data_IF_470369666189
#
_entry.id   IF_470369666189
#
_cell.length_a   1.000
_cell.length_b   1.000
_cell.length_c   1.000
_cell.angle_alpha   90.00
_cell.angle_beta   90.00
_cell.angle_gamma   90.00
#
_symmetry.space_group_name_H-M   'P 1'
#
loop_
_entity.id
_entity.type
_entity.pdbx_description
1 polymer ?
#
# COMPACT_ATOMS: atom_id res chain seq x y z
N UNK A 1 3.77 -1.14 36.69
CA UNK A 1 3.22 -0.92 35.57
C UNK A 1 4.90 -0.83 35.03
N UNK A 2 5.63 -2.00 34.00
CA UNK A 2 6.89 -1.94 33.35
C UNK A 2 6.81 -0.80 32.43
N UNK A 3 8.30 0.07 32.52
CA UNK A 3 8.32 1.03 31.13
C UNK A 3 7.65 0.78 30.45
N UNK A 4 8.02 -0.52 29.74
CA UNK A 4 7.62 -1.19 28.47
C UNK A 4 6.35 -0.94 28.53
N UNK A 5 5.49 -1.34 29.44
CA UNK A 5 3.58 -1.67 29.78
C UNK A 5 3.51 -0.39 29.23
N UNK A 6 4.21 0.87 29.90
CA UNK A 6 3.62 2.23 30.05
C UNK A 6 4.17 2.81 28.76
N UNK A 7 4.92 2.62 28.15
CA UNK A 7 5.06 3.06 26.30
C UNK A 7 4.04 2.57 25.76
N UNK A 8 3.55 1.52 25.57
CA UNK A 8 2.37 0.84 25.06
C UNK A 8 0.87 1.14 25.28
N UNK A 9 1.17 1.75 26.22
CA UNK A 9 -0.43 2.60 26.44
C UNK A 9 -0.24 3.74 26.04
N UNK A 10 0.68 4.50 26.19
CA UNK A 10 0.90 5.67 25.17
C UNK A 10 1.11 5.65 23.76
N UNK A 11 1.65 4.40 23.44
CA UNK A 11 1.25 4.44 21.47
C UNK A 11 0.14 4.01 21.70
N UNK A 12 -0.37 2.92 22.14
CA UNK A 12 -1.97 2.34 21.89
C UNK A 12 -3.04 3.65 22.01
N UNK A 13 -2.97 4.80 22.78
CA UNK A 13 -3.55 5.78 22.83
C UNK A 13 -3.56 7.00 21.60
N UNK A 14 -2.09 7.31 21.16
CA UNK A 14 -2.18 7.93 20.10
C UNK A 14 -2.63 7.61 18.77
N UNK A 15 -2.46 5.90 18.55
CA UNK A 15 -2.87 5.39 17.37
C UNK A 15 -4.31 5.34 17.34
N UNK A 16 -4.99 4.95 18.88
CA UNK A 16 -6.59 4.91 18.43
C UNK A 16 -7.08 6.65 18.31
N UNK A 17 -6.31 7.66 18.51
CA UNK A 17 -6.82 9.07 18.50
C UNK A 17 -7.25 9.32 16.81
N UNK A 18 -5.87 9.33 16.54
CA UNK A 18 -5.48 9.33 14.64
C UNK A 18 -5.98 8.53 13.60
N UNK A 19 -6.42 6.97 14.12
CA UNK A 19 -7.24 5.96 13.48
C UNK A 19 -8.28 6.85 13.69
N UNK A 20 -8.80 7.32 14.58
CA UNK A 20 -10.52 8.23 14.57
C UNK A 20 -10.71 9.37 14.31
N UNK A 21 -9.78 9.85 13.78
CA UNK A 21 -9.42 11.34 13.37
C UNK A 21 -10.26 11.70 11.55
N UNK A 22 -11.36 12.49 12.01
CA UNK A 22 -11.96 12.79 10.65
C UNK A 22 -10.94 13.25 9.71
N UNK A 23 -10.56 12.83 8.18
CA UNK A 23 -9.89 12.72 7.61
C UNK A 23 -10.96 13.69 6.08
N UNK A 24 -10.13 14.63 5.49
CA UNK A 24 -10.82 15.41 4.79
C UNK A 24 -10.66 14.57 3.13
N UNK A 25 -11.55 15.18 2.16
CA UNK A 25 -11.37 14.28 1.00
C UNK A 25 -9.78 14.39 0.73
N UNK A 26 -9.11 13.90 -0.59
CA UNK A 26 -8.20 14.06 -0.75
C UNK A 26 -8.61 14.72 -2.38
N UNK A 27 -9.78 14.47 -3.01
CA UNK A 27 -9.85 15.45 -4.19
C UNK A 27 -9.28 16.89 -4.39
N UNK A 28 -8.61 16.93 -5.67
CA UNK A 28 -8.07 18.91 -5.68
C UNK A 28 -9.57 19.28 -5.32
N UNK A 29 -9.50 20.65 -4.44
CA UNK A 29 -10.20 21.33 -3.65
C UNK A 29 -11.62 21.22 -3.00
N UNK A 30 -11.28 19.72 -2.54
CA UNK A 30 -12.38 19.56 -1.53
C UNK A 30 -12.01 19.19 -0.48
N UNK A 31 -13.15 20.39 0.30
CA UNK A 31 -12.97 20.25 2.03
C UNK A 31 -13.94 19.39 2.18
N UNK A 32 -14.76 18.86 1.76
CA UNK A 32 -15.83 17.49 2.83
C UNK A 32 -14.83 16.41 3.49
N UNK A 33 -15.62 16.18 4.36
CA UNK A 33 -15.19 14.86 5.08
C UNK A 33 -15.21 13.44 4.34
N UNK A 34 -13.97 13.32 3.66
CA UNK A 34 -13.83 11.68 3.67
C UNK A 34 -14.36 10.58 4.11
N UNK A 35 -14.83 9.64 3.41
CA UNK A 35 -15.87 8.48 3.94
C UNK A 35 -14.46 7.22 3.66
N UNK A 36 -14.88 5.94 3.89
CA UNK A 36 -14.34 4.76 3.38
C UNK A 36 -14.39 4.50 2.46
N UNK A 37 -13.15 4.95 1.71
CA UNK A 37 -13.30 4.16 0.21
C UNK A 37 -12.55 3.37 -0.14
N UNK A 38 -12.77 2.28 -0.86
CA UNK A 38 -12.66 0.81 -1.13
C UNK A 38 -11.22 1.10 -2.19
N UNK A 39 -9.77 0.42 -2.41
CA UNK A 39 -9.01 0.83 -3.24
C UNK A 39 -9.27 0.31 -4.26
N UNK A 40 -9.71 -1.07 -4.37
CA UNK A 40 -9.96 -1.67 -5.73
C UNK A 40 -11.58 -2.65 -5.78
N UNK A 41 -12.45 -2.40 -7.16
CA UNK A 41 -14.22 -2.58 -6.93
C UNK A 41 -14.48 -3.35 -5.78
N UNK A 42 -15.18 -3.07 -4.99
CA UNK A 42 -15.81 -4.01 -4.21
C UNK A 42 -16.80 -4.99 -4.33
N UNK A 43 -17.61 -4.86 -5.88
CA UNK A 43 -18.35 -5.59 -6.44
C UNK A 43 -18.03 -6.19 -7.65
N UNK A 44 -16.97 -6.93 -7.66
CA UNK A 44 -16.28 -7.33 -9.11
C UNK A 44 -14.81 -7.86 -8.89
N UNK A 45 -14.26 -7.06 -8.16
CA UNK A 45 -12.85 -7.40 -7.61
C UNK A 45 -12.69 -7.44 -6.13
N UNK A 46 -13.34 -7.16 -5.22
CA UNK A 46 -12.72 -8.05 -4.07
C UNK A 46 -13.79 -8.92 -3.69
N UNK A 47 -15.17 -8.82 -4.54
CA UNK A 47 -16.31 -10.28 -4.16
C UNK A 47 -15.68 -11.26 -5.03
N UNK A 48 -14.59 -11.30 -5.88
CA UNK A 48 -14.06 -12.61 -6.47
C UNK A 48 -12.98 -13.35 -5.14
N UNK A 49 -12.29 -12.56 -4.59
CA UNK A 49 -11.87 -13.33 -3.43
C UNK A 49 -12.45 -13.80 -2.48
N UNK A 50 -13.51 -13.50 -2.13
CA UNK A 50 -14.24 -13.74 -0.96
C UNK A 50 -15.10 -14.73 -0.38
N UNK A 51 -14.84 -15.33 0.81
CA UNK A 51 -15.17 -16.96 0.85
C UNK A 51 -16.51 -16.49 2.39
N UNK A 52 -18.05 -16.69 2.15
CA UNK A 52 -18.77 -16.16 3.11
C UNK A 52 -18.52 -14.52 3.19
N UNK A 53 -18.51 -13.59 2.84
CA UNK A 53 -18.66 -12.02 2.97
C UNK A 53 -17.21 -11.61 3.50
N UNK A 54 -16.06 -12.80 3.62
CA UNK A 54 -14.99 -12.59 4.19
C UNK A 54 -13.86 -12.74 3.26
N UNK A 55 -12.83 -11.56 3.60
CA UNK A 55 -11.80 -11.93 2.98
C UNK A 55 -10.46 -11.82 4.18
N UNK A 56 -9.12 -12.79 3.41
CA UNK A 56 -8.13 -11.84 4.78
C UNK A 56 -7.25 -10.97 3.80
N UNK A 57 -6.49 -10.13 4.87
CA UNK A 57 -6.24 -9.01 4.77
C UNK A 57 -4.66 -9.03 5.55
N UNK A 58 -3.53 -8.40 4.99
CA UNK A 58 -2.43 -7.89 6.18
C UNK A 58 -3.07 -6.97 7.80
N UNK A 59 -2.79 -7.49 8.81
CA UNK A 59 -3.72 -6.35 9.97
C UNK A 59 -2.14 -6.57 10.89
N UNK A 60 -2.69 -5.67 11.67
CA UNK A 60 -1.79 -5.58 12.60
C UNK A 60 -2.55 -5.87 14.31
N UNK A 61 -1.50 -6.31 14.99
CA UNK A 61 -1.46 -6.65 16.50
C UNK A 61 -1.41 -5.56 17.02
N UNK A 62 -2.10 -5.67 18.23
CA UNK A 62 -2.01 -4.68 19.54
C UNK A 62 -0.43 -4.58 19.70
N UNK A 63 -0.23 -3.18 20.32
CA UNK A 63 1.01 -2.20 20.63
C UNK A 63 1.37 -3.38 21.50
N UNK A 64 0.84 -4.16 22.63
CA UNK A 64 1.31 -4.89 23.94
C UNK A 64 1.79 -6.18 23.47
N UNK A 65 1.88 -6.30 22.15
CA UNK A 65 1.97 -7.58 21.52
C UNK A 65 3.65 -6.96 20.90
N UNK A 66 4.65 -6.77 21.27
CA UNK A 66 6.08 -5.82 20.48
C UNK A 66 6.45 -7.05 19.65
N UNK A 67 6.12 -8.27 19.85
CA UNK A 67 7.02 -9.23 19.28
C UNK A 67 6.34 -9.75 18.08
N UNK A 68 4.67 -9.86 18.12
CA UNK A 68 4.12 -9.98 16.58
C UNK A 68 2.97 -8.99 16.44
N UNK A 69 3.33 -8.02 16.08
CA UNK A 69 2.88 -6.83 15.56
C UNK A 69 1.81 -6.50 14.09
N UNK A 70 2.41 -8.15 13.46
CA UNK A 70 1.99 -8.13 12.32
C UNK A 70 1.25 -9.59 12.28
N UNK A 71 -0.18 -9.67 11.54
CA UNK A 71 -1.11 -10.68 11.44
C UNK A 71 -1.67 -10.73 10.23
N UNK A 72 -2.04 -12.07 9.94
CA UNK A 72 -2.66 -12.09 8.50
C UNK A 72 -4.36 -12.22 9.26
N UNK A 73 -5.48 -11.26 8.86
CA UNK A 73 -6.75 -11.24 10.16
C UNK A 73 -7.55 -11.57 8.53
N UNK A 74 -8.73 -12.14 8.95
CA UNK A 74 -10.14 -12.42 8.10
C UNK A 74 -10.97 -11.47 8.46
N UNK A 75 -10.99 -10.10 7.78
CA UNK A 75 -12.07 -9.43 7.85
C UNK A 75 -13.14 -9.50 6.66
N UNK A 76 -14.82 -8.53 6.69
CA UNK A 76 -15.74 -8.40 6.03
C UNK A 76 -15.42 -7.32 5.00
N UNK A 77 -15.60 -7.95 4.05
CA UNK A 77 -15.58 -7.06 2.52
C UNK A 77 -15.61 -5.96 3.02
N UNK A 78 -16.28 -5.10 3.53
CA UNK A 78 -16.91 -3.38 3.91
C UNK A 78 -15.42 -2.80 4.04
N UNK A 79 -14.58 -3.72 5.45
CA UNK A 79 -13.71 -3.18 6.21
C UNK A 79 -12.05 -3.34 5.17
N UNK A 80 -11.95 -4.94 4.07
CA UNK A 80 -11.20 -4.82 3.43
C UNK A 80 -10.44 -3.78 2.57
N UNK A 81 -9.31 -3.41 2.31
CA UNK A 81 -8.81 -2.64 1.32
C UNK A 81 -9.47 -1.46 0.93
N UNK A 82 -9.95 -1.15 2.65
CA UNK A 82 -10.46 0.60 2.38
C UNK A 82 -9.90 1.34 3.03
N UNK A 83 -9.64 2.62 3.06
CA UNK A 83 -9.11 3.44 4.11
C UNK A 83 -9.77 5.35 3.63
N UNK A 84 -9.88 5.90 4.82
CA UNK A 84 -10.95 7.28 4.59
C UNK A 84 -10.15 7.92 3.34
N UNK A 85 -10.57 7.99 2.56
CA UNK A 85 -9.21 8.82 1.53
C UNK A 85 -10.79 9.97 0.28
N UNK A 86 -11.66 9.57 -0.21
CA UNK A 86 -12.89 10.32 -0.81
C UNK A 86 -13.82 10.96 -0.34
N UNK A 87 -14.54 11.56 0.00
CA UNK A 87 -15.53 12.37 0.06
C UNK A 87 -16.87 11.46 -0.45
N UNK A 88 -18.38 11.26 -0.34
CA UNK A 88 -19.15 10.27 -1.23
C UNK A 88 -18.99 10.25 -2.55
N UNK A 89 -19.41 11.79 -2.72
CA UNK A 89 -19.53 12.39 -4.03
C UNK A 89 -18.41 11.79 -5.08
N UNK A 90 -16.79 12.41 -5.15
CA UNK A 90 -15.83 11.83 -5.36
C UNK A 90 -15.57 9.96 -5.40
N UNK A 91 -15.78 9.74 -4.50
CA UNK A 91 -15.93 8.35 -4.70
C UNK A 91 -16.24 7.50 -5.31
N UNK A 92 -17.88 8.30 -5.28
CA UNK A 92 -18.52 7.91 -6.84
C UNK A 92 -18.54 8.42 -8.15
N UNK A 93 -18.31 9.40 -8.08
CA UNK A 93 -18.34 10.07 -9.56
C UNK A 93 -17.05 9.68 -10.21
N UNK A 94 -15.37 10.77 -9.45
CA UNK A 94 -14.34 10.22 -10.30
C UNK A 94 -14.27 8.40 -10.69
N UNK A 95 -14.64 7.69 -10.15
CA UNK A 95 -13.95 6.46 -10.12
C UNK A 95 -15.16 5.30 -10.58
N UNK A 96 -16.45 6.13 -11.05
CA UNK A 96 -17.51 6.06 -11.69
C UNK A 96 -17.04 4.59 -13.09
N UNK A 97 -16.30 4.86 -13.85
CA UNK A 97 -15.57 4.08 -14.67
C UNK A 97 -15.55 2.50 -14.15
N UNK A 98 -14.15 3.00 -13.40
CA UNK A 98 -13.51 1.54 -12.54
C UNK A 98 -13.91 0.46 -11.54
N UNK A 99 -15.67 1.65 -11.01
CA UNK A 99 -16.58 0.43 -10.29
C UNK A 99 -17.69 -0.06 -11.42
N UNK A 100 -17.64 0.11 -13.01
CA UNK A 100 -18.27 -0.79 -13.58
C UNK A 100 -17.37 -2.14 -13.71
N UNK A 101 -18.06 -3.31 -14.04
CA UNK A 101 -17.77 -4.40 -13.83
C UNK A 101 -16.63 -4.69 -15.33
N UNK A 102 -17.05 -4.29 -16.36
CA UNK A 102 -16.41 -4.33 -17.70
C UNK A 102 -15.64 -2.87 -18.37
N UNK A 103 -14.97 -2.38 -17.28
CA UNK A 103 -13.51 -1.26 -17.55
C UNK A 103 -12.97 -2.39 -18.51
N UNK A 104 -11.91 -1.46 -19.54
CA UNK A 104 -10.85 -1.67 -20.02
C UNK A 104 -9.19 -1.65 -19.44
N UNK A 105 -8.75 -2.58 -18.73
CA UNK A 105 -7.74 -2.29 -18.09
C UNK A 105 -6.44 -1.88 -18.93
N UNK A 106 -6.33 -1.32 -20.04
CA UNK A 106 -5.10 -1.23 -21.18
C UNK A 106 -5.83 0.34 -21.27
N UNK A 107 -6.94 0.88 -21.23
CA UNK A 107 -7.07 2.30 -21.39
C UNK A 107 -6.37 3.01 -19.93
N UNK A 108 -6.02 4.39 -20.72
CA UNK A 108 -4.71 5.01 -19.82
C UNK A 108 -5.38 5.78 -18.71
N UNK A 109 -6.91 6.19 -18.96
CA UNK A 109 -8.00 6.51 -17.86
C UNK A 109 -7.93 5.37 -16.71
N UNK A 110 -8.54 4.48 -17.16
CA UNK A 110 -8.71 3.00 -15.83
C UNK A 110 -6.97 3.24 -15.65
N UNK A 111 -6.17 3.15 -15.98
CA UNK A 111 -4.84 3.26 -15.45
C UNK A 111 -4.89 3.97 -13.94
N UNK A 112 -4.84 5.15 -14.56
CA UNK A 112 -4.52 6.59 -14.04
C UNK A 112 -5.54 6.47 -12.84
N UNK A 113 -6.65 6.05 -13.00
CA UNK A 113 -7.58 5.90 -11.81
C UNK A 113 -7.68 5.20 -10.71
N UNK A 114 -6.91 3.73 -11.08
CA UNK A 114 -6.27 2.95 -10.29
C UNK A 114 -5.10 3.74 -9.40
N UNK A 115 -4.04 4.14 -10.42
CA UNK A 115 -2.99 4.45 -9.44
C UNK A 115 -3.16 5.97 -8.72
N UNK A 116 -4.32 6.55 -8.70
CA UNK A 116 -4.64 7.79 -8.03
C UNK A 116 -5.60 7.13 -7.14
N UNK A 117 -5.98 6.33 -6.86
CA UNK A 117 -6.21 5.28 -5.27
C UNK A 117 -5.33 4.95 -4.73
N UNK A 118 -4.27 4.26 -5.33
CA UNK A 118 -3.20 3.33 -4.86
C UNK A 118 -2.54 4.85 -4.23
N UNK A 119 -2.07 5.83 -4.88
CA UNK A 119 -1.11 7.58 -4.81
C UNK A 119 -1.35 7.78 -3.06
N UNK A 120 -3.34 7.95 -3.23
CA UNK A 120 -3.81 8.32 -1.94
C UNK A 120 -4.23 7.73 -0.86
N UNK A 121 -3.83 6.20 -1.32
CA UNK A 121 -3.90 6.08 0.13
C UNK A 121 -2.59 5.79 0.89
N UNK A 122 -1.47 5.45 -0.11
CA UNK A 122 -0.27 6.04 0.65
C UNK A 122 0.07 6.76 1.29
N UNK A 123 -0.20 8.37 0.74
CA UNK A 123 -0.14 9.43 1.16
C UNK A 123 -0.98 9.69 2.23
N UNK A 124 -2.33 9.25 2.48
CA UNK A 124 -2.81 8.98 3.76
C UNK A 124 -2.35 8.34 4.61
N UNK A 125 -1.85 7.16 4.17
CA UNK A 125 -1.15 5.85 5.45
C UNK A 125 -0.28 7.01 6.09
N UNK A 126 1.04 7.70 4.86
CA UNK A 126 2.17 8.72 5.65
C UNK A 126 1.44 9.54 6.64
N UNK A 127 0.35 10.62 6.56
CA UNK A 127 -0.28 11.43 7.18
C UNK A 127 -0.50 10.73 8.57
N UNK A 128 -1.09 9.73 8.69
CA UNK A 128 -1.53 9.05 9.44
C UNK A 128 -0.04 8.39 10.94
N UNK A 129 0.83 7.82 9.60
CA UNK A 129 2.34 7.37 10.45
C UNK A 129 3.10 8.78 11.12
N UNK A 130 3.28 9.85 9.83
CA UNK A 130 3.80 11.23 10.01
C UNK A 130 3.08 11.63 11.89
N UNK A 131 1.24 11.45 11.82
CA UNK A 131 0.78 12.28 13.04
C UNK A 131 1.40 11.59 14.41
N UNK A 132 1.77 10.42 13.74
CA UNK A 132 1.71 9.33 15.33
C UNK A 132 3.15 9.69 15.73
N UNK A 133 4.14 9.47 14.88
CA UNK A 133 5.41 9.90 15.32
C UNK A 133 5.70 11.32 16.01
N UNK A 134 5.13 11.92 14.82
CA UNK A 134 4.98 12.95 15.59
C UNK A 134 4.33 13.68 17.13
N UNK A 135 3.19 12.80 17.54
CA UNK A 135 2.57 12.92 18.59
C UNK A 135 3.07 11.97 19.87
N UNK A 136 4.16 11.58 18.96
CA UNK A 136 5.03 10.26 19.58
C UNK A 136 6.09 11.10 20.36
N UNK A 137 7.09 11.73 18.89
CA UNK A 137 8.02 12.46 19.96
C UNK A 137 7.31 13.94 21.16
N UNK A 138 6.78 14.45 20.66
CA UNK A 138 6.10 15.64 21.50
C UNK A 138 5.26 15.16 22.98
N UNK A 139 5.43 13.69 23.15
CA UNK A 139 4.44 13.54 24.44
C UNK A 139 6.06 13.16 25.46
N UNK A 140 6.02 13.87 26.42
CA UNK A 140 7.19 14.40 27.44
C UNK A 140 7.13 13.32 28.28
N UNK A 141 6.07 12.81 28.78
CA UNK A 141 6.01 10.76 29.23
C UNK A 141 7.10 9.94 28.36
N UNK A 142 6.70 9.94 27.04
CA UNK A 142 7.28 8.84 26.07
C UNK A 142 8.40 9.42 26.03
N UNK A 143 9.13 10.84 26.12
CA UNK A 143 10.44 10.93 25.88
C UNK A 143 11.17 10.76 27.45
N UNK A 144 10.61 10.85 28.40
CA UNK A 144 11.41 10.70 29.84
C UNK A 144 11.37 8.93 30.02
N UNK A 145 10.38 7.94 28.86
CA UNK A 145 10.83 6.98 29.51
C UNK A 145 11.48 6.13 27.87
N UNK A 146 12.11 6.94 27.21
CA UNK A 146 13.08 7.11 26.32
C UNK A 146 14.42 6.78 26.36
N UNK A 147 15.32 5.88 25.82
CA UNK A 147 16.53 7.00 26.03
C UNK A 147 16.68 7.45 24.44
N UNK A 148 18.19 8.81 24.37
CA UNK A 148 18.32 9.44 23.41
C UNK A 148 18.52 8.93 22.13
N UNK A 149 19.24 7.46 21.67
CA UNK A 149 18.72 7.03 20.30
C UNK A 149 17.21 6.30 19.95
N UNK A 150 16.14 6.17 20.90
CA UNK A 150 14.84 6.04 20.09
C UNK A 150 14.30 6.73 19.99
N UNK A 151 14.83 8.14 20.86
CA UNK A 151 14.40 9.52 20.23
C UNK A 151 14.45 9.58 18.92
N UNK A 152 15.96 9.78 19.16
CA UNK A 152 16.41 10.02 17.56
C UNK A 152 16.02 9.09 16.56
N UNK A 153 15.69 7.75 16.67
CA UNK A 153 15.24 6.66 15.79
C UNK A 153 13.79 7.46 14.71
N UNK A 154 12.59 7.76 15.74
CA UNK A 154 11.50 8.08 16.07
C UNK A 154 11.82 9.64 15.18
N UNK A 155 12.74 10.62 15.33
CA UNK A 155 12.54 11.64 14.93
C UNK A 155 13.34 11.68 13.27
N UNK A 156 14.11 10.51 13.25
CA UNK A 156 14.20 10.71 11.59
C UNK A 156 13.39 9.88 11.07
N UNK A 157 12.45 8.46 11.71
CA UNK A 157 11.12 8.25 10.90
C UNK A 157 10.35 8.65 10.66
N UNK A 158 9.75 10.18 11.49
CA UNK A 158 8.83 10.98 11.76
C UNK A 158 9.27 12.00 10.02
N UNK A 159 10.88 12.36 10.53
CA UNK A 159 11.21 13.19 9.11
C UNK A 159 10.98 12.58 7.30
N UNK A 160 11.31 10.89 7.79
CA UNK A 160 11.00 10.19 6.48
C UNK A 160 9.82 10.21 5.88
N UNK A 161 9.09 10.16 6.96
CA UNK A 161 7.29 10.20 6.65
C UNK A 161 7.11 11.39 6.21
N UNK A 162 8.06 12.58 6.59
CA UNK A 162 7.43 13.98 6.13
C UNK A 162 7.43 14.43 4.22
N UNK A 163 9.04 13.98 4.16
CA UNK A 163 9.92 13.70 3.20
C UNK A 163 8.60 12.96 1.64
N UNK A 164 8.16 11.32 2.04
CA UNK A 164 7.48 10.73 1.73
C UNK A 164 6.16 11.45 1.30
N UNK A 165 5.69 12.42 2.03
CA UNK A 165 3.99 13.19 1.87
C UNK A 165 4.52 14.01 1.02
N UNK A 166 5.51 14.59 0.59
CA UNK A 166 5.96 15.90 -0.52
C UNK A 166 6.77 15.12 -1.69
N UNK A 167 6.68 14.42 -1.59
CA UNK A 167 6.97 12.97 -2.87
C UNK A 167 5.46 12.59 -3.62
N UNK A 168 4.90 11.83 -2.51
CA UNK A 168 3.16 11.43 -2.95
C UNK A 168 2.55 12.54 -3.17
N UNK A 169 2.69 14.10 -2.94
CA UNK A 169 1.91 14.73 -3.37
C UNK A 169 2.19 15.53 -4.70
N UNK A 170 3.59 15.50 -4.87
CA UNK A 170 3.69 15.39 -6.82
C UNK A 170 3.34 14.36 -7.56
N UNK A 171 3.56 12.96 -6.92
CA UNK A 171 2.67 11.98 -7.73
C UNK A 171 1.08 12.30 -8.02
N UNK A 172 0.21 12.99 -6.50
CA UNK A 172 -0.73 13.21 -7.14
C UNK A 172 -0.94 13.64 -7.78
N UNK A 173 -0.63 14.92 -7.84
CA UNK A 173 -0.59 16.33 -8.24
C UNK A 173 -0.42 15.63 -9.95
N UNK A 174 0.81 15.27 -10.61
CA UNK A 174 0.53 14.90 -11.62
C UNK A 174 -0.68 13.78 -12.23
N UNK A 175 -1.19 12.87 -11.63
CA UNK A 175 -2.20 11.83 -11.83
C UNK A 175 -3.22 13.13 -11.99
N UNK A 176 -3.60 14.05 -10.98
CA UNK A 176 -4.76 14.98 -11.14
C UNK A 176 -4.43 15.63 -12.63
N UNK A 177 -3.05 16.15 -13.42
CA UNK A 177 -3.27 16.73 -14.43
C UNK A 177 -4.05 16.09 -15.64
N UNK A 178 -3.22 14.59 -15.49
CA UNK A 178 -3.48 13.86 -16.66
C UNK A 178 -5.07 13.36 -16.58
N UNK A 179 -5.60 13.49 -15.80
CA UNK A 179 -7.35 12.77 -15.05
C UNK A 179 -8.36 13.61 -15.52
N UNK A 180 -7.68 14.95 -15.14
CA UNK A 180 -8.59 16.21 -15.31
C UNK A 180 -8.63 16.90 -16.74
N UNK A 181 -7.35 17.35 -17.19
CA UNK A 181 -6.66 17.76 -18.43
C UNK A 181 -5.98 17.68 -19.53
N UNK A 182 -5.88 16.13 -19.53
CA UNK A 182 -6.09 14.91 -20.68
C UNK A 182 -4.62 15.95 -21.36
N UNK A 183 -3.88 16.12 -20.62
CA UNK A 183 -2.92 16.88 -21.38
C UNK A 183 -1.18 16.83 -21.25
N UNK A 184 -0.78 15.90 -20.56
CA UNK A 184 0.51 15.71 -19.99
C UNK A 184 1.20 14.27 -20.39
N UNK A 185 0.47 13.34 -20.33
CA UNK A 185 0.38 11.68 -20.75
C UNK A 185 1.85 11.56 -19.70
N UNK A 186 1.97 11.66 -17.88
CA UNK A 186 2.79 11.96 -17.32
C UNK A 186 3.29 10.42 -16.80
N UNK A 187 2.49 9.65 -17.30
CA UNK A 187 2.94 7.94 -16.50
C UNK A 187 2.92 7.09 -17.54
N UNK A 188 3.99 6.49 -17.40
CA UNK A 188 4.16 5.17 -18.40
C UNK A 188 3.64 3.93 -17.54
N UNK A 189 2.36 3.40 -18.26
CA UNK A 189 1.95 1.80 -17.68
C UNK A 189 2.00 0.58 -18.42
N UNK A 190 2.00 -0.41 -17.81
CA UNK A 190 2.07 -1.74 -18.62
C UNK A 190 1.42 -2.47 -17.70
N UNK A 191 -0.09 -3.22 -19.18
CA UNK A 191 -0.98 -3.94 -18.38
C UNK A 191 -0.64 -5.52 -19.12
N UNK A 192 -0.62 -6.23 -17.89
CA UNK A 192 -0.41 -8.10 -18.34
C UNK A 192 -1.04 -8.58 -17.35
N UNK A 193 -1.67 -10.03 -18.47
CA UNK A 193 -2.96 -10.99 -17.57
C UNK A 193 -2.09 -12.44 -17.23
N UNK A 194 -2.53 -12.89 -16.61
CA UNK A 194 -2.13 -14.37 -15.87
C UNK A 194 -3.04 -14.99 -15.53
N UNK A 195 -3.15 -16.19 -15.30
CA UNK A 195 -4.05 -17.69 -14.43
C UNK A 195 -4.29 -16.69 -13.49
N UNK A 196 -5.78 -16.97 -12.97
CA UNK A 196 -6.54 -16.51 -11.73
C UNK A 196 -5.42 -16.82 -10.18
N UNK A 197 -4.89 -16.10 -9.83
CA UNK A 197 -4.70 -15.96 -8.74
C UNK A 197 -5.50 -15.95 -7.25
N UNK A 198 -5.47 -15.96 -5.93
CA UNK A 198 -6.54 -15.97 -5.28
C UNK A 198 -5.92 -14.33 -4.02
N UNK A 199 -5.24 -13.58 -4.90
CA UNK A 199 -5.15 -12.40 -4.24
C UNK A 199 -5.70 -11.02 -5.10
N UNK A 200 -5.31 -9.83 -4.26
CA UNK A 200 -5.14 -8.39 -4.86
C UNK A 200 -4.32 -7.53 -4.33
N UNK A 201 -3.85 -6.49 -4.73
CA UNK A 201 -3.37 -5.16 -4.66
C UNK A 201 -2.86 -3.93 -4.96
N UNK A 202 -3.12 -2.88 -4.00
CA UNK A 202 -3.67 -1.32 -4.55
C UNK A 202 -2.50 -0.60 -3.52
N UNK A 203 -1.12 -0.38 -4.26
CA UNK A 203 0.36 0.22 -3.52
C UNK A 203 1.15 1.68 -4.72
N UNK A 204 1.71 1.82 -3.89
CA UNK A 204 2.52 2.96 -4.60
C UNK A 204 4.29 2.31 -3.75
N UNK A 205 5.17 2.31 -4.46
CA UNK A 205 6.64 2.27 -3.36
C UNK A 205 7.68 2.94 -4.17
N UNK A 206 8.34 3.46 -3.55
CA UNK A 206 9.84 3.78 -3.68
C UNK A 206 11.18 2.84 -3.51
N UNK A 207 11.40 2.65 -4.48
CA UNK A 207 13.01 1.27 -4.45
C UNK A 207 14.02 2.72 -4.41
N UNK A 208 14.87 2.15 -3.60
CA UNK A 208 16.11 2.77 -3.52
C UNK A 208 17.28 1.82 -3.51
N UNK A 209 18.56 2.49 -3.76
CA UNK A 209 20.06 2.02 -4.21
C UNK A 209 20.94 2.59 -3.01
N UNK A 210 21.85 1.80 -3.06
CA UNK A 210 22.75 2.24 -1.90
C UNK A 210 23.96 3.91 -2.59
N UNK A 211 23.29 4.61 -4.12
CA UNK A 211 23.32 5.55 -4.31
C UNK A 211 22.53 6.43 -4.33
N UNK A 212 21.34 5.79 -3.25
CA UNK A 212 20.02 6.97 -3.28
C UNK A 212 20.49 7.68 -1.67
N UNK A 213 20.48 9.08 -1.86
CA UNK A 213 21.12 10.54 -1.34
C UNK A 213 19.17 9.73 -0.68
N UNK A 214 19.62 10.00 0.96
CA UNK A 214 18.16 9.89 2.02
C UNK A 214 17.35 11.46 1.85
N UNK A 215 18.29 12.30 1.72
CA UNK A 215 18.22 13.55 1.82
C UNK A 215 18.06 14.31 0.26
N UNK A 216 17.33 13.96 -0.78
CA UNK A 216 17.37 14.76 -1.91
C UNK A 216 16.31 15.46 -1.90
N UNK A 217 16.37 16.57 -2.87
CA UNK A 217 15.24 17.85 -3.01
C UNK A 217 14.20 16.97 -4.11
N UNK A 218 14.78 16.26 -4.87
CA UNK A 218 13.85 15.51 -6.52
C UNK A 218 13.05 14.74 -5.36
N UNK A 219 11.90 14.41 -5.96
CA UNK A 219 11.09 13.05 -5.09
C UNK A 219 11.89 11.79 -5.39
N UNK A 220 11.75 10.80 -5.17
CA UNK A 220 12.30 9.61 -4.98
C UNK A 220 11.37 8.94 -5.95
N UNK A 221 11.98 7.94 -6.86
CA UNK A 221 11.75 7.26 -8.15
C UNK A 221 9.82 6.42 -7.50
N UNK A 222 9.34 6.40 -8.09
CA UNK A 222 8.31 6.14 -7.58
C UNK A 222 7.48 4.74 -8.93
N UNK A 223 6.97 3.31 -7.94
CA UNK A 223 6.36 2.64 -8.86
C UNK A 223 4.81 2.53 -8.08
N UNK A 224 4.08 2.39 -9.30
CA UNK A 224 2.26 2.29 -8.94
C UNK A 224 2.20 0.97 -9.62
N UNK A 225 1.62 0.55 -8.70
CA UNK A 225 1.26 -1.35 -8.62
C UNK A 225 -0.28 -1.51 -8.43
N UNK A 226 -1.15 -2.34 -8.94
CA UNK A 226 -2.28 -2.97 -9.17
C UNK A 226 -2.54 -4.15 -9.63
N UNK A 227 -2.74 -5.08 -8.48
CA UNK A 227 -2.85 -6.86 -8.77
C UNK A 227 -4.29 -7.15 -8.65
N UNK A 228 -4.76 -7.55 -9.37
CA UNK A 228 -6.53 -7.58 -9.12
C UNK A 228 -7.27 -9.18 -9.89
N UNK A 229 -7.77 -9.30 -9.68
CA UNK A 229 -8.71 -10.45 -10.26
C UNK A 229 -9.62 -9.95 -11.16
N UNK A 230 -9.13 -9.99 -12.22
CA UNK A 230 -10.39 -9.40 -13.94
C UNK A 230 -10.87 -10.25 -14.69
N UNK A 231 -12.27 -10.21 -15.59
CA UNK A 231 -12.34 -11.40 -16.74
C UNK A 231 -11.75 -12.85 -16.36
N UNK A 232 -11.95 -13.17 -15.29
CA UNK A 232 -11.31 -14.69 -14.70
C UNK A 232 -9.65 -14.72 -14.75
N UNK A 233 -9.04 -13.74 -15.22
CA UNK A 233 -7.86 -13.63 -14.97
C UNK A 233 -6.95 -12.84 -13.86
N UNK A 234 -5.99 -13.09 -13.56
CA UNK A 234 -5.44 -11.86 -12.44
C UNK A 234 -4.34 -10.88 -13.66
N UNK A 235 -5.35 -9.53 -13.35
CA UNK A 235 -4.48 -8.56 -14.32
C UNK A 235 -3.29 -7.97 -13.02
N UNK A 236 -2.21 -7.80 -14.22
CA UNK A 236 -1.29 -6.40 -13.41
C UNK A 236 -1.26 -5.13 -13.94
N UNK A 237 -1.58 -4.20 -13.32
CA UNK A 237 -1.40 -2.66 -13.93
C UNK A 237 0.18 -2.54 -13.06
N UNK A 238 0.83 -1.87 -13.67
CA UNK A 238 2.29 -1.17 -13.03
C UNK A 238 2.71 -0.44 -13.75
N UNK A 239 3.10 0.97 -13.38
CA UNK A 239 3.68 1.82 -14.22
C UNK A 239 4.49 2.89 -13.23
N UNK A 240 4.99 4.13 -13.42
CA UNK A 240 6.07 5.09 -13.63
C UNK A 240 5.81 6.26 -13.68
N UNK A 241 6.20 7.23 -12.79
CA UNK A 241 6.24 9.11 -13.68
C UNK A 241 7.12 8.65 -14.54
N UNK A 242 7.19 9.54 -15.48
CA UNK A 242 8.22 9.42 -17.04
C UNK A 242 9.03 10.36 -16.08
N UNK A 243 8.96 11.12 -15.57
CA UNK A 243 10.18 12.02 -15.33
C UNK A 243 10.95 11.75 -13.80
N UNK A 244 10.26 10.57 -13.36
CA UNK A 244 11.01 9.90 -11.90
C UNK A 244 11.28 8.48 -12.42
N UNK A 245 12.10 8.33 -12.68
CA UNK A 245 12.60 6.68 -13.58
C UNK A 245 14.05 6.75 -13.48
N UNK A 246 13.80 5.66 -13.80
CA UNK A 246 15.47 4.95 -13.37
C UNK A 246 15.64 3.39 -14.79
N UNK A 247 16.55 3.16 -14.73
CA UNK A 247 16.71 2.03 -15.50
C UNK A 247 15.89 0.68 -15.12
N UNK A 248 15.93 0.73 -13.47
CA UNK A 248 15.82 -0.35 -12.28
C UNK A 248 14.23 -0.40 -12.63
N UNK A 249 13.86 0.63 -12.50
CA UNK A 249 12.31 0.88 -12.78
C UNK A 249 11.88 -0.03 -13.96
N UNK A 250 12.23 0.87 -14.75
CA UNK A 250 11.73 0.85 -16.50
C UNK A 250 12.18 -0.72 -16.70
N UNK A 251 12.95 -2.06 -16.37
CA UNK A 251 13.25 -3.52 -16.34
C UNK A 251 12.49 -4.18 -15.30
N UNK A 252 12.01 -3.21 -14.19
CA UNK A 252 11.36 -3.90 -13.05
C UNK A 252 9.71 -4.13 -13.70
N UNK A 253 8.94 -3.00 -14.24
CA UNK A 253 7.77 -2.89 -14.88
C UNK A 253 7.83 -3.53 -15.90
N UNK A 254 8.47 -3.80 -17.44
CA UNK A 254 8.46 -4.62 -18.16
C UNK A 254 8.69 -6.08 -18.04
N UNK A 255 9.37 -6.59 -17.14
CA UNK A 255 9.81 -8.18 -16.86
C UNK A 255 8.83 -8.49 -16.86
N UNK A 256 7.20 -8.10 -16.77
CA UNK A 256 6.60 -9.56 -16.46
C UNK A 256 5.85 -9.81 -17.89
N UNK A 257 5.96 -8.82 -18.87
CA UNK A 257 5.84 -9.24 -20.44
C UNK A 257 6.47 -10.53 -21.01
N UNK A 258 7.10 -11.30 -20.07
CA UNK A 258 8.14 -12.39 -20.38
C UNK A 258 8.24 -13.74 -19.43
N UNK A 259 7.42 -13.20 -18.89
CA UNK A 259 7.37 -14.14 -17.71
C UNK A 259 6.49 -15.80 -18.24
N UNK A 260 6.91 -16.96 -17.17
CA UNK A 260 5.93 -18.07 -17.21
C UNK A 260 4.86 -17.95 -16.16
N UNK A 261 3.82 -18.60 -15.88
CA UNK A 261 2.52 -18.58 -15.22
C UNK A 261 3.54 -19.23 -13.51
N UNK A 262 4.22 -19.53 -13.75
CA UNK A 262 5.52 -19.43 -11.98
C UNK A 262 6.23 -18.90 -11.83
N UNK A 263 6.67 -17.96 -12.70
CA UNK A 263 7.87 -16.76 -12.30
C UNK A 263 6.85 -15.81 -12.15
N UNK A 264 6.04 -16.06 -12.70
CA UNK A 264 4.96 -14.46 -12.26
C UNK A 264 3.90 -14.83 -10.96
N UNK A 265 4.17 -15.98 -10.46
CA UNK A 265 3.57 -16.57 -9.00
C UNK A 265 4.27 -16.56 -8.26
N UNK A 266 5.91 -16.27 -8.58
CA UNK A 266 6.67 -16.29 -7.50
C UNK A 266 7.08 -14.38 -7.71
N UNK A 267 6.84 -13.90 -8.64
CA UNK A 267 7.27 -11.96 -8.91
C UNK A 267 5.89 -11.70 -8.28
N UNK A 268 4.87 -12.26 -7.79
CA UNK A 268 3.65 -11.59 -7.10
C UNK A 268 3.55 -11.78 -5.66
N UNK A 269 4.66 -13.17 -5.56
CA UNK A 269 4.53 -13.28 -3.90
C UNK A 269 6.01 -12.44 -3.33
N UNK A 270 7.21 -12.33 -4.15
CA UNK A 270 7.60 -11.09 -3.79
C UNK A 270 7.53 -9.77 -3.39
N UNK A 271 6.77 -9.35 -4.83
CA UNK A 271 6.06 -7.92 -4.86
C UNK A 271 4.93 -8.01 -3.48
N UNK A 272 4.26 -8.97 -2.88
CA UNK A 272 3.21 -8.40 -2.09
C UNK A 272 4.01 -8.59 -0.35
N UNK A 273 4.98 -9.35 -0.59
CA UNK A 273 6.09 -9.70 0.57
C UNK A 273 7.10 -8.60 1.19
N UNK A 274 7.60 -7.92 0.12
CA UNK A 274 8.60 -7.13 0.05
C UNK A 274 8.47 -5.48 -0.48
N UNK A 275 7.24 -5.50 -1.02
CA UNK A 275 7.17 -3.82 -0.96
C UNK A 275 5.47 -3.54 -0.91
N UNK A 276 4.05 -4.35 -0.65
CA UNK A 276 3.15 -4.36 -0.66
C UNK A 276 2.72 -4.15 1.08
N UNK A 277 2.40 -3.29 1.37
CA UNK A 277 1.38 -3.40 2.91
C UNK A 277 -0.04 -4.02 2.32
N UNK A 278 -0.62 -2.70 1.53
CA UNK A 278 -1.64 -3.08 1.30
C UNK A 278 -2.72 -3.69 0.11
N UNK A 279 -2.55 -5.04 0.39
CA UNK A 279 -2.85 -5.99 -0.34
C UNK A 279 -4.07 -7.21 0.51
N UNK A 280 -4.52 -8.07 -0.14
CA UNK A 280 -5.51 -9.04 0.33
C UNK A 280 -5.55 -10.32 -0.12
N UNK A 281 -5.88 -11.23 0.17
CA UNK A 281 -6.02 -13.15 -0.73
C UNK A 281 -7.22 -13.56 -0.14
N UNK A 282 -7.74 -14.25 -0.83
CA UNK A 282 -8.90 -15.46 -0.63
C UNK A 282 -8.84 -15.95 1.04
N UNK A 283 -9.65 -15.80 1.79
CA UNK A 283 -9.47 -17.13 2.86
C UNK A 283 -9.59 -18.51 2.71
N UNK A 284 -9.70 -18.92 1.27
CA UNK A 284 -9.16 -20.52 0.55
C UNK A 284 -8.07 -20.64 0.45
N UNK A 285 -6.93 -19.32 0.04
CA UNK A 285 -5.52 -19.58 0.04
C UNK A 285 -5.15 -19.26 1.31
N UNK A 286 -5.16 -18.96 1.87
CA UNK A 286 -4.52 -18.94 3.38
C UNK A 286 -4.98 -20.41 4.26
N UNK A 287 -5.92 -20.70 4.08
CA UNK A 287 -6.51 -21.97 4.64
C UNK A 287 -5.57 -23.15 3.90
N UNK A 288 -5.23 -23.22 2.33
CA UNK A 288 -4.30 -23.77 2.19
C UNK A 288 -2.96 -23.88 2.31
N UNK A 289 -2.33 -22.89 3.32
CA UNK A 289 -1.38 -22.84 3.24
C UNK A 289 -0.64 -23.63 4.65
N UNK A 290 0.48 -24.05 4.73
CA UNK A 290 0.88 -24.86 5.68
C UNK A 290 1.11 -23.81 7.25
N UNK A 291 0.86 -23.78 8.45
CA UNK A 291 1.35 -22.85 9.53
C UNK A 291 2.73 -22.42 9.60
N UNK A 292 3.47 -23.26 9.00
CA UNK A 292 5.19 -23.07 8.90
C UNK A 292 5.06 -22.56 7.64
N UNK A 293 4.40 -21.88 6.79
CA UNK A 293 4.82 -21.10 5.61
C UNK A 293 3.95 -19.55 6.05
N UNK A 294 2.92 -20.06 7.02
CA UNK A 294 1.95 -18.69 7.30
C UNK A 294 2.73 -17.64 8.29
N UNK A 295 4.35 -18.53 9.27
CA UNK A 295 4.89 -18.18 10.00
C UNK A 295 6.40 -17.84 9.35
N UNK A 296 6.66 -18.33 8.20
CA UNK A 296 7.51 -17.70 7.28
C UNK A 296 6.96 -16.32 6.89
N UNK A 297 6.02 -16.24 5.79
CA UNK A 297 5.53 -15.46 5.56
C UNK A 297 5.43 -13.80 6.49
N UNK A 298 4.79 -14.06 7.90
CA UNK A 298 4.86 -12.87 8.68
C UNK A 298 6.35 -12.60 8.66
N UNK A 299 7.22 -13.42 8.94
CA UNK A 299 8.62 -13.29 9.34
C UNK A 299 9.39 -12.72 8.47
N UNK A 300 9.15 -12.66 7.15
CA UNK A 300 9.53 -12.26 5.60
C UNK A 300 9.10 -10.87 5.70
N UNK A 301 8.16 -10.32 6.36
CA UNK A 301 6.99 -9.26 6.53
C UNK A 301 8.08 -8.29 7.39
N UNK A 302 8.35 -8.95 8.28
CA UNK A 302 8.83 -8.32 9.51
C UNK A 302 10.46 -7.75 9.11
N UNK A 303 11.17 -8.44 8.93
CA UNK A 303 12.06 -8.29 8.28
C UNK A 303 12.96 -7.06 7.42
N UNK A 304 11.51 -6.71 6.47
CA UNK A 304 11.43 -5.69 5.28
C UNK A 304 10.76 -4.92 5.23
N UNK A 305 10.14 -4.30 6.97
CA UNK A 305 9.00 -3.46 6.92
C UNK A 305 9.84 -2.01 6.86
N UNK A 306 10.63 -1.32 7.34
CA UNK A 306 11.99 -0.43 6.95
C UNK A 306 12.52 -0.52 5.64
N UNK A 307 12.67 -1.61 4.89
CA UNK A 307 13.92 -2.01 3.73
C UNK A 307 13.25 -1.46 2.60
N UNK A 308 13.91 -0.82 1.69
CA UNK A 308 13.37 -0.19 0.78
C UNK A 308 14.13 -0.69 -0.78
N UNK A 309 15.55 -1.19 -0.53
CA UNK A 309 16.30 -1.25 -1.22
C UNK A 309 15.49 -2.39 -2.62
N UNK A 310 15.99 -1.83 -3.71
CA UNK A 310 15.58 -2.62 -4.97
C UNK A 310 15.66 -4.30 -4.91
N UNK A 311 16.70 -4.50 -4.70
CA UNK A 311 17.56 -5.93 -4.94
C UNK A 311 16.60 -6.74 -3.84
N UNK A 312 15.43 -6.55 -2.90
CA UNK A 312 14.90 -7.23 -1.75
C UNK A 312 14.22 -8.57 -2.83
N UNK A 313 14.48 -10.09 -2.41
CA UNK A 313 13.64 -10.88 -2.76
C UNK A 313 13.14 -11.60 -1.81
N UNK A 314 12.38 -12.36 -1.94
CA UNK A 314 11.77 -13.78 -1.49
C UNK A 314 11.52 -14.84 -2.16
N UNK A 315 12.23 -15.91 -1.69
CA UNK A 315 12.19 -17.33 -2.29
C UNK A 315 10.86 -18.11 -2.04
N UNK A 316 9.44 -17.35 -1.22
CA UNK A 316 8.36 -17.91 -0.97
C UNK A 316 7.38 -17.27 -2.07
N UNK A 317 6.65 -19.34 -2.70
CA UNK A 317 6.07 -18.82 -3.57
C UNK A 317 4.15 -19.17 -2.50
N UNK A 318 3.67 -17.79 -2.69
CA UNK A 318 2.62 -17.51 -1.38
C UNK A 318 1.17 -19.23 -1.96
N UNK A 319 1.50 -18.79 -3.64
CA UNK A 319 0.45 -20.30 -3.83
C UNK A 319 0.36 -21.11 -3.93
N UNK A 320 2.19 -22.08 -3.75
CA UNK A 320 2.43 -23.41 -3.80
C UNK A 320 3.11 -23.88 -1.79
N UNK A 321 2.88 -25.10 -1.54
CA UNK A 321 2.74 -25.50 -0.44
C UNK A 321 4.34 -25.71 0.24
#
# INVERSE_FOLDING_TARGET
MTTGQEKAKILSKIWKKNKKKKRKCLAPECYATAINSHLLQKKGILSQLQKDGKISVLGHNSFFSLKNFLKIETVGLNAAMSLNLFCSYHDDDLFSEVEKRDFNEYEYQTQLLFSYRSVCCELRKKQIQFENTSEVCRNERMTQLSNEDALNNMIVLSTGFQMGIRDLLIFKSALERDLYYDEEDSFQFYTYTFNKLGVCCSAFFSPTNIYTDPIQFDPFDGIIVNVFPHNNKTTIIIGYHKSFNSPWITDYCNKFGHMTELDFEYAISNLLIKRCETWAMSPYLLQSMSEKKKQQLLTEFKKDVMNLEENMKSSINIFKN
#
